data_IF_764822118274
#
_entry.id   IF_764822118274
#
_cell.length_a   1.000
_cell.length_b   1.000
_cell.length_c   1.000
_cell.angle_alpha   90.00
_cell.angle_beta   90.00
_cell.angle_gamma   90.00
#
_symmetry.space_group_name_H-M   'P 1'
#
loop_
_entity.id
_entity.type
_entity.pdbx_description
1 polymer ?
#
# COMPACT_ATOMS: atom_id res chain seq x y z
N UNK A 1 -27.10 -10.29 9.68
CA UNK A 1 -27.09 -9.26 9.14
C UNK A 1 -26.13 -9.95 7.86
N UNK A 2 -26.76 -9.10 6.70
CA UNK A 2 -25.83 -9.41 5.50
C UNK A 2 -25.18 -8.15 4.67
N UNK A 3 -24.05 -8.65 4.17
CA UNK A 3 -23.16 -7.80 3.94
C UNK A 3 -22.88 -7.55 2.30
N UNK A 4 -23.08 -7.06 1.53
CA UNK A 4 -22.67 -6.65 0.18
C UNK A 4 -21.20 -5.85 -0.03
N UNK A 5 -20.66 -6.85 -1.15
CA UNK A 5 -19.14 -6.22 -1.52
C UNK A 5 -19.16 -6.04 -2.90
N UNK A 6 -18.57 -4.77 -3.48
CA UNK A 6 -18.93 -4.59 -5.20
C UNK A 6 -17.62 -4.55 -5.05
N UNK A 7 -17.18 -5.20 -6.47
CA UNK A 7 -15.60 -5.35 -6.65
C UNK A 7 -14.89 -6.47 -6.09
N UNK A 8 -14.44 -7.45 -6.89
CA UNK A 8 -13.16 -8.71 -6.99
C UNK A 8 -11.66 -8.24 -6.45
N UNK A 9 -11.48 -6.89 -6.65
CA UNK A 9 -10.25 -6.34 -6.67
C UNK A 9 -9.91 -7.00 -4.92
N UNK A 10 -8.07 -6.48 -4.87
CA UNK A 10 -7.71 -7.14 -3.76
C UNK A 10 -8.55 -6.61 -2.39
N UNK A 11 -8.78 -5.06 -2.66
CA UNK A 11 -10.25 -4.36 -1.29
C UNK A 11 -10.88 -5.40 -0.99
N UNK A 12 -11.96 -5.72 -2.06
CA UNK A 12 -12.79 -6.41 -2.08
C UNK A 12 -12.76 -8.24 -1.62
N UNK A 13 -11.77 -8.49 -1.91
CA UNK A 13 -11.23 -10.01 -0.89
C UNK A 13 -10.72 -9.77 0.33
N UNK A 14 -9.79 -8.80 0.68
CA UNK A 14 -9.37 -8.25 1.87
C UNK A 14 -10.61 -7.89 2.87
N UNK A 15 -11.74 -7.43 2.37
CA UNK A 15 -13.02 -7.04 2.88
C UNK A 15 -13.67 -8.42 3.09
N UNK A 16 -14.00 -9.38 2.43
CA UNK A 16 -14.62 -10.18 2.74
C UNK A 16 -13.85 -11.20 3.70
N UNK A 17 -12.43 -11.37 3.87
CA UNK A 17 -11.78 -12.17 4.67
C UNK A 17 -11.55 -11.79 5.89
N UNK A 18 -11.44 -10.12 6.50
CA UNK A 18 -11.80 -9.45 7.56
C UNK A 18 -13.11 -9.90 8.31
N UNK A 19 -14.20 -9.52 7.46
CA UNK A 19 -15.51 -9.78 8.23
C UNK A 19 -15.61 -11.52 8.11
N UNK A 20 -14.81 -12.40 7.49
CA UNK A 20 -15.01 -14.01 8.16
C UNK A 20 -14.22 -14.37 9.29
N UNK A 21 -13.21 -13.54 8.94
CA UNK A 21 -12.37 -14.35 10.51
C UNK A 21 -12.71 -13.24 11.57
N UNK A 22 -13.53 -12.27 11.83
CA UNK A 22 -14.15 -11.49 12.75
C UNK A 22 -15.74 -11.65 13.12
N UNK A 23 -16.37 -11.85 12.19
CA UNK A 23 -17.68 -12.49 12.31
C UNK A 23 -18.05 -13.68 11.04
N UNK A 24 -17.62 -14.97 11.40
CA UNK A 24 -17.61 -15.78 10.86
C UNK A 24 -19.11 -16.53 10.44
N UNK A 25 -20.19 -16.01 11.04
CA UNK A 25 -21.73 -16.08 10.30
C UNK A 25 -22.51 -15.38 9.60
N UNK A 26 -21.31 -14.38 9.26
CA UNK A 26 -22.13 -12.91 8.30
C UNK A 26 -22.22 -13.66 6.96
N UNK A 27 -23.22 -13.30 7.04
CA UNK A 27 -23.89 -13.55 4.91
C UNK A 27 -23.54 -12.53 4.38
N UNK A 28 -22.79 -13.04 3.56
CA UNK A 28 -21.46 -12.16 2.51
C UNK A 28 -21.70 -12.46 1.47
N UNK A 29 -21.85 -11.70 0.38
CA UNK A 29 -22.29 -11.89 -1.27
C UNK A 29 -21.12 -10.63 -1.40
N UNK A 30 -20.27 -11.35 -2.56
CA UNK A 30 -19.57 -10.51 -3.41
C UNK A 30 -19.96 -10.75 -4.89
N UNK A 31 -19.94 -9.37 -5.69
CA UNK A 31 -20.44 -8.58 -6.60
C UNK A 31 -19.00 -8.22 -7.52
N UNK A 32 -19.14 -8.90 -8.99
CA UNK A 32 -17.66 -8.33 -9.67
C UNK A 32 -18.47 -7.75 -11.24
N UNK A 33 -18.14 -7.18 -12.14
CA UNK A 33 -18.12 -7.06 -13.45
C UNK A 33 -16.79 -7.53 -13.93
N UNK A 34 -17.06 -8.34 -14.74
CA UNK A 34 -15.51 -9.47 -15.45
C UNK A 34 -15.37 -8.57 -16.65
N UNK A 35 -16.10 -7.33 -16.93
CA UNK A 35 -15.27 -6.11 -17.91
C UNK A 35 -14.18 -5.59 -17.14
N UNK A 36 -14.54 -5.39 -15.97
CA UNK A 36 -13.23 -4.13 -15.13
C UNK A 36 -12.10 -5.48 -15.43
N UNK A 37 -11.09 -5.17 -15.71
CA UNK A 37 -9.42 -5.89 -15.87
C UNK A 37 -8.60 -5.72 -14.21
N UNK A 38 -8.43 -6.81 -14.07
CA UNK A 38 -7.39 -6.24 -12.54
C UNK A 38 -5.93 -6.13 -13.47
N UNK A 39 -5.29 -5.39 -12.47
CA UNK A 39 -3.79 -5.29 -13.42
C UNK A 39 -2.88 -6.17 -12.56
N UNK A 40 -2.00 -6.56 -13.85
CA UNK A 40 -1.42 -8.21 -13.60
C UNK A 40 0.64 -6.94 -13.19
N UNK A 41 -0.12 -6.42 -11.81
CA UNK A 41 1.43 -6.02 -11.57
C UNK A 41 1.47 -6.87 -9.88
N UNK A 42 2.80 -7.16 -9.58
CA UNK A 42 2.78 -7.74 -8.32
C UNK A 42 2.54 -6.94 -7.61
N UNK A 43 2.62 -7.56 -6.04
CA UNK A 43 2.21 -6.72 -4.81
C UNK A 43 3.21 -7.11 -3.69
N UNK A 44 2.98 -6.38 -2.81
CA UNK A 44 4.07 -6.12 -1.45
C UNK A 44 3.10 -6.23 -0.87
N UNK A 45 2.92 -6.95 0.54
CA UNK A 45 2.15 -7.15 1.47
C UNK A 45 2.91 -6.24 2.89
N UNK A 46 2.35 -6.06 4.33
CA UNK A 46 2.63 -5.93 5.17
C UNK A 46 2.64 -7.65 5.88
N UNK A 47 3.11 -7.31 7.17
CA UNK A 47 2.89 -9.00 8.18
C UNK A 47 1.80 -9.06 8.58
N UNK A 48 0.61 -8.06 8.75
CA UNK A 48 -0.72 -7.97 8.99
C UNK A 48 -1.46 -8.65 7.94
N UNK A 49 -1.43 -8.88 6.98
CA UNK A 49 -1.88 -10.37 5.46
C UNK A 49 -1.55 -11.31 6.08
N UNK A 50 -0.12 -11.92 6.37
CA UNK A 50 0.03 -12.75 6.93
C UNK A 50 -0.51 -13.31 8.11
N UNK A 51 -0.57 -12.38 8.87
CA UNK A 51 -1.43 -12.48 10.19
C UNK A 51 -3.20 -13.05 10.08
N UNK A 52 -3.47 -12.00 9.16
CA UNK A 52 -5.28 -12.72 8.50
C UNK A 52 -5.34 -13.91 7.90
N UNK A 53 -4.39 -14.49 6.99
CA UNK A 53 -4.21 -15.85 5.93
C UNK A 53 -3.86 -16.55 7.28
N UNK A 54 -3.70 -16.52 8.03
CA UNK A 54 -3.24 -17.38 9.41
C UNK A 54 -4.52 -17.35 9.95
N UNK A 55 -5.07 -16.84 10.59
CA UNK A 55 -6.56 -16.57 11.14
C UNK A 55 -7.99 -17.22 10.33
N UNK A 56 -7.78 -16.69 9.19
CA UNK A 56 -8.81 -17.43 7.81
C UNK A 56 -8.26 -19.03 7.64
N UNK A 57 -7.11 -19.80 7.60
CA UNK A 57 -6.51 -20.93 8.17
C UNK A 57 -6.99 -21.70 9.04
N UNK A 58 -6.78 -20.68 10.60
CA UNK A 58 -7.45 -21.59 11.44
C UNK A 58 -8.99 -22.12 11.30
N UNK A 59 -9.39 -20.95 11.07
CA UNK A 59 -11.28 -20.93 11.02
C UNK A 59 -11.64 -21.70 10.20
N UNK A 60 -10.67 -21.83 9.37
CA UNK A 60 -11.65 -22.57 7.89
C UNK A 60 -10.54 -23.17 7.51
N UNK A 61 -9.63 -24.92 8.23
CA UNK A 61 -9.06 -25.60 7.96
C UNK A 61 -8.82 -26.14 6.78
N UNK A 62 -9.70 -26.19 5.83
CA UNK A 62 -9.22 -26.34 4.50
C UNK A 62 -8.70 -25.43 3.70
N UNK A 63 -8.55 -24.26 3.68
CA UNK A 63 -7.59 -23.23 3.08
C UNK A 63 -5.80 -23.62 3.82
N UNK A 64 -5.02 -23.14 3.06
CA UNK A 64 -3.52 -22.86 3.30
C UNK A 64 -3.31 -21.29 3.28
N UNK A 65 -2.79 -20.76 4.16
CA UNK A 65 -1.96 -19.97 4.35
C UNK A 65 -0.53 -19.94 4.26
N UNK A 66 0.15 -21.02 3.72
CA UNK A 66 1.29 -21.62 3.44
C UNK A 66 1.50 -20.99 2.13
N UNK A 67 2.41 -19.62 1.71
CA UNK A 67 2.83 -19.14 1.04
C UNK A 67 4.40 -19.73 0.17
N UNK A 68 4.56 -20.71 0.63
CA UNK A 68 5.48 -21.61 0.48
C UNK A 68 5.51 -22.57 -0.25
N UNK A 69 4.10 -22.88 -0.69
CA UNK A 69 3.57 -24.02 -1.86
C UNK A 69 3.07 -23.37 -3.19
N UNK A 70 3.98 -21.97 -3.39
CA UNK A 70 3.64 -21.24 -4.46
C UNK A 70 2.38 -20.60 -4.65
N UNK A 71 1.40 -20.69 -3.66
CA UNK A 71 0.07 -20.14 -4.11
C UNK A 71 0.56 -18.95 -4.27
N UNK A 72 -0.35 -18.12 -5.09
CA UNK A 72 -0.33 -17.09 -5.76
C UNK A 72 1.26 -16.30 -6.24
N UNK A 73 2.25 -16.97 -6.27
CA UNK A 73 3.61 -16.62 -7.57
C UNK A 73 4.32 -16.31 -6.12
N UNK A 74 4.04 -16.43 -4.55
CA UNK A 74 4.57 -16.23 -3.27
C UNK A 74 5.83 -15.84 -3.32
N UNK A 75 6.82 -14.92 -2.50
CA UNK A 75 7.89 -15.14 -2.20
C UNK A 75 8.10 -13.99 -0.91
N UNK A 76 9.40 -14.28 0.18
CA UNK A 76 8.92 -13.48 1.53
C UNK A 76 9.37 -12.46 0.51
N UNK A 77 8.82 -11.40 1.99
CA UNK A 77 9.14 -10.41 1.82
C UNK A 77 10.00 -9.72 3.73
N UNK A 78 10.63 -9.06 3.66
CA UNK A 78 11.88 -8.95 5.05
C UNK A 78 11.85 -7.47 5.35
N UNK A 79 11.41 -7.00 4.43
CA UNK A 79 11.99 -5.40 4.57
C UNK A 79 11.66 -4.69 2.57
N UNK A 80 11.40 -3.12 2.70
CA UNK A 80 11.83 -2.51 1.64
C UNK A 80 13.24 -1.98 1.37
N UNK A 81 13.75 -2.34 0.16
CA UNK A 81 15.33 -1.71 0.03
C UNK A 81 14.73 -0.32 -1.12
N UNK A 82 15.66 0.42 0.05
CA UNK A 82 15.55 1.90 -0.52
C UNK A 82 17.15 1.62 -1.61
N UNK A 83 17.25 2.08 -2.95
CA UNK A 83 18.23 1.95 -3.70
C UNK A 83 18.60 3.85 -4.38
N UNK A 84 19.80 4.06 -4.16
CA UNK A 84 19.90 5.68 -4.78
C UNK A 84 19.68 6.89 -4.18
N UNK A 85 18.33 6.64 -3.26
CA UNK A 85 17.68 7.64 -2.28
C UNK A 85 18.23 8.00 -1.28
N UNK A 86 18.39 9.62 -1.20
CA UNK A 86 19.33 10.08 -0.07
C UNK A 86 21.04 10.37 -0.26
N UNK A 87 21.84 9.92 1.01
CA UNK A 87 22.79 9.61 0.81
C UNK A 87 23.56 8.55 0.49
N UNK A 88 23.17 7.79 1.08
CA UNK A 88 23.60 6.16 0.89
C UNK A 88 23.21 5.44 0.01
N UNK A 89 24.14 4.78 -0.91
CA UNK A 89 23.65 3.87 -1.62
C UNK A 89 22.91 3.17 -1.61
N UNK A 90 22.92 1.59 -0.79
CA UNK A 90 21.44 1.52 -0.53
C UNK A 90 20.78 1.73 1.21
N UNK A 91 19.75 1.01 1.82
CA UNK A 91 19.66 0.77 2.77
C UNK A 91 18.42 -0.11 3.43
N UNK A 92 17.80 -0.57 4.22
CA UNK A 92 16.77 -1.53 4.04
C UNK A 92 15.01 -0.47 5.32
N UNK A 93 14.79 -0.81 5.15
CA UNK A 93 12.93 -0.98 5.83
C UNK A 93 12.91 -1.76 6.36
N UNK A 94 13.54 -2.57 7.31
CA UNK A 94 12.59 -3.38 8.08
C UNK A 94 11.39 -3.50 9.00
N UNK A 95 10.65 -4.53 8.75
CA UNK A 95 9.56 -4.70 9.34
C UNK A 95 9.12 -4.93 11.20
N UNK A 96 10.74 -5.11 11.21
CA UNK A 96 11.03 -5.06 13.27
C UNK A 96 11.32 -6.70 12.95
N UNK A 97 11.78 -7.45 14.55
CA UNK A 97 12.51 -8.91 14.25
C UNK A 97 11.01 -9.77 14.31
N UNK A 98 11.58 -10.56 13.65
CA UNK A 98 10.98 -11.84 13.23
C UNK A 98 9.36 -11.35 12.75
N UNK A 99 9.47 -10.75 11.50
CA UNK A 99 8.01 -9.76 11.11
C UNK A 99 8.66 -10.16 9.58
N UNK A 100 7.33 -10.88 9.03
CA UNK A 100 8.02 -11.58 7.50
C UNK A 100 6.30 -10.67 7.01
N UNK A 101 6.57 -10.63 5.65
CA UNK A 101 5.40 -10.00 4.97
C UNK A 101 5.54 -11.03 3.76
N UNK A 102 4.63 -11.12 2.60
CA UNK A 102 5.32 -11.60 0.63
C UNK A 102 4.85 -10.98 0.06
N UNK A 103 5.83 -11.08 -0.85
CA UNK A 103 5.09 -10.64 -2.74
C UNK A 103 4.07 -11.64 -2.95
N UNK A 104 2.88 -11.28 -3.58
CA UNK A 104 2.23 -12.18 -4.62
C UNK A 104 1.61 -11.94 -5.50
N UNK A 105 1.23 -12.45 -6.30
CA UNK A 105 0.19 -12.37 -7.38
C UNK A 105 -1.13 -11.87 -7.48
N UNK A 106 -1.55 -10.38 -7.25
CA UNK A 106 -3.17 -10.47 -6.93
C UNK A 106 -3.87 -11.16 -7.78
N UNK A 107 -3.92 -10.98 -8.82
CA UNK A 107 -5.05 -11.87 -9.70
C UNK A 107 -5.12 -12.82 -9.24
N UNK A 108 -4.13 -14.15 -9.28
CA UNK A 108 -3.99 -15.58 -8.75
C UNK A 108 -4.28 -15.60 -7.24
N UNK A 109 -4.45 -14.60 -6.42
CA UNK A 109 -4.88 -13.97 -4.85
C UNK A 109 -6.48 -14.36 -5.02
N UNK A 110 -7.13 -13.17 -5.74
CA UNK A 110 -8.58 -13.11 -6.45
C UNK A 110 -8.95 -14.24 -6.79
N UNK A 111 -8.58 -14.78 -7.62
CA UNK A 111 -8.74 -16.02 -7.59
C UNK A 111 -9.53 -16.87 -7.19
N UNK A 112 -8.10 -16.99 -6.29
CA UNK A 112 -7.90 -18.35 -5.27
C UNK A 112 -9.72 -18.11 -4.08
N UNK A 113 -10.01 -17.20 -3.90
CA UNK A 113 -10.32 -16.86 -2.88
C UNK A 113 -11.73 -16.90 -3.50
N UNK A 114 -12.33 -16.20 -4.55
CA UNK A 114 -12.95 -16.14 -5.45
C UNK A 114 -13.68 -17.31 -5.45
N UNK A 115 -12.93 -18.35 -5.50
CA UNK A 115 -13.31 -20.06 -5.73
C UNK A 115 -13.15 -20.66 -4.66
N UNK A 116 -12.65 -20.07 -3.56
CA UNK A 116 -12.50 -20.59 -2.06
C UNK A 116 -13.94 -21.27 -1.53
N UNK A 117 -14.93 -20.75 -1.48
CA UNK A 117 -16.53 -20.85 -1.14
C UNK A 117 -16.69 -20.09 0.25
N UNK A 118 -15.53 -19.30 1.11
CA UNK A 118 -15.81 -19.24 2.15
C UNK A 118 -16.91 -18.01 2.05
N UNK A 119 -16.84 -17.15 1.18
CA UNK A 119 -18.23 -16.37 0.70
C UNK A 119 -18.31 -16.38 -0.65
N UNK A 120 -19.90 -15.67 -0.78
CA UNK A 120 -20.48 -15.90 -2.30
C UNK A 120 -20.36 -14.91 -3.13
N UNK A 121 -19.61 -15.74 -4.20
CA UNK A 121 -19.34 -14.69 -5.46
C UNK A 121 -20.44 -14.84 -6.69
N UNK A 122 -20.55 -13.94 -7.18
CA UNK A 122 -21.29 -13.35 -7.86
C UNK A 122 -21.28 -12.42 -9.28
N UNK A 123 -21.23 -13.19 -10.22
CA UNK A 123 -20.75 -12.58 -11.45
C UNK A 123 -22.33 -11.09 -11.91
N UNK A 124 -21.82 -10.15 -11.79
CA UNK A 124 -22.89 -9.26 -11.94
C UNK A 124 -22.26 -7.68 -11.71
N UNK A 125 -22.79 -7.18 -12.52
CA UNK A 125 -22.39 -5.56 -12.58
C UNK A 125 -23.99 -5.23 -11.39
N UNK A 126 -23.68 -4.60 -10.79
CA UNK A 126 -24.79 -4.26 -9.63
C UNK A 126 -24.77 -2.33 -9.06
N UNK A 127 -25.67 -1.86 -8.84
CA UNK A 127 -25.82 -0.70 -8.11
C UNK A 127 -26.33 -0.72 -6.64
N UNK A 128 -25.93 -0.34 -6.10
CA UNK A 128 -25.99 0.15 -4.57
C UNK A 128 -27.48 -0.36 -4.24
N UNK A 129 -28.51 -0.01 -4.90
CA UNK A 129 -30.20 -0.46 -5.00
C UNK A 129 -30.08 -1.49 -5.10
N UNK A 130 -29.50 -2.23 -6.21
CA UNK A 130 -29.44 -3.53 -6.25
C UNK A 130 -29.37 -4.73 -5.32
N UNK A 131 -28.75 -4.28 -4.09
CA UNK A 131 -27.92 -5.16 -3.13
C UNK A 131 -29.09 -5.22 -1.91
N UNK A 132 -29.51 -6.53 -1.55
CA UNK A 132 -30.24 -6.41 -0.25
C UNK A 132 -28.97 -6.89 0.98
N UNK A 133 -28.76 -5.55 1.46
CA UNK A 133 -27.92 -6.10 2.20
C UNK A 133 -28.10 -4.73 3.53
N UNK A 134 -27.42 -5.00 5.04
CA UNK A 134 -27.66 -4.43 5.76
C UNK A 134 -26.47 -3.27 5.61
N UNK A 135 -25.10 -3.59 5.07
CA UNK A 135 -23.80 -2.88 5.23
C UNK A 135 -23.45 -2.82 3.15
N UNK A 136 -23.08 -2.14 2.70
CA UNK A 136 -22.64 -2.34 1.37
C UNK A 136 -20.96 -1.68 1.53
N UNK A 137 -19.75 -2.10 0.92
CA UNK A 137 -18.51 -1.97 0.83
C UNK A 137 -18.11 -1.82 -1.02
N UNK A 138 -17.94 -0.63 -1.08
CA UNK A 138 -17.84 -0.49 -2.31
C UNK A 138 -16.41 -0.69 -2.61
N UNK A 139 -15.70 -1.44 -3.34
CA UNK A 139 -14.47 -1.97 -3.80
C UNK A 139 -13.90 -1.69 -5.10
N UNK A 140 -15.12 -0.81 -6.03
CA UNK A 140 -15.03 -1.20 -7.55
C UNK A 140 -14.11 -0.11 -7.84
N UNK A 141 -12.56 -0.36 -7.92
CA UNK A 141 -12.19 0.81 -8.38
C UNK A 141 -11.77 2.01 -8.71
N UNK A 142 -11.54 3.09 -8.91
CA UNK A 142 -11.33 4.78 -9.03
C UNK A 142 -12.72 5.13 -8.93
N UNK A 143 -12.59 6.65 -8.20
CA UNK A 143 -14.01 6.98 -8.50
C UNK A 143 -14.37 7.30 -9.77
N UNK A 144 -15.44 7.70 -10.36
CA UNK A 144 -15.84 8.50 -11.81
C UNK A 144 -15.18 9.54 -11.86
N UNK A 145 -15.05 10.68 -10.82
CA UNK A 145 -14.46 11.74 -10.50
C UNK A 145 -13.92 12.42 -9.49
N UNK A 146 -13.01 13.72 -9.10
CA UNK A 146 -12.32 13.86 -7.81
C UNK A 146 -13.17 14.69 -7.19
N UNK A 147 -14.09 15.30 -7.65
CA UNK A 147 -14.51 16.50 -6.71
C UNK A 147 -15.00 16.37 -5.62
N UNK A 148 -15.60 14.89 -4.79
CA UNK A 148 -15.71 14.99 -3.58
C UNK A 148 -14.51 14.20 -2.71
N UNK A 149 -13.28 14.83 -3.69
CA UNK A 149 -11.75 14.35 -3.03
C UNK A 149 -10.91 15.38 -2.41
N UNK A 150 -9.71 14.90 -1.41
CA UNK A 150 -9.03 15.84 -0.98
C UNK A 150 -7.90 15.43 -2.11
N UNK A 151 -7.14 16.27 -2.65
CA UNK A 151 -5.97 16.18 -3.36
C UNK A 151 -4.87 15.73 -2.47
N UNK A 152 -3.87 14.37 -2.38
CA UNK A 152 -2.57 14.72 -1.72
C UNK A 152 -1.31 14.94 -2.47
N UNK A 153 -0.76 15.62 -1.72
CA UNK A 153 0.76 16.35 -2.41
C UNK A 153 1.24 14.56 -2.91
N UNK A 154 1.73 14.68 -4.06
CA UNK A 154 3.01 13.91 -4.74
C UNK A 154 3.68 13.90 -5.99
N UNK A 155 4.77 13.50 -6.15
CA UNK A 155 5.46 14.53 -7.51
C UNK A 155 5.96 13.68 -8.40
N UNK A 156 4.85 12.05 -8.35
CA UNK A 156 5.08 11.31 -9.51
C UNK A 156 3.43 11.56 -9.49
N UNK A 157 3.00 10.82 -10.93
CA UNK A 157 1.81 11.10 -11.46
C UNK A 157 1.13 9.50 -12.73
N UNK A 158 2.66 9.09 -13.02
CA UNK A 158 2.13 8.21 -14.18
C UNK A 158 2.96 6.70 -13.92
N UNK A 159 3.04 5.73 -14.72
CA UNK A 159 4.05 4.37 -14.64
C UNK A 159 3.70 3.36 -15.70
N UNK A 160 4.97 3.24 -15.77
CA UNK A 160 5.33 2.13 -16.54
C UNK A 160 5.26 0.98 -16.18
N UNK A 161 4.56 0.08 -16.77
CA UNK A 161 4.85 -1.47 -16.50
C UNK A 161 5.35 -2.89 -16.89
N UNK A 162 6.15 -3.22 -16.50
CA UNK A 162 7.11 -3.72 -17.48
C UNK A 162 7.08 -5.55 -16.57
N UNK A 163 7.74 -7.03 -17.23
CA UNK A 163 7.93 -7.86 -16.29
C UNK A 163 9.12 -8.19 -16.51
N UNK A 164 10.10 -8.96 -16.52
CA UNK A 164 11.36 -9.26 -16.35
C UNK A 164 10.95 -11.18 -15.63
N UNK A 165 12.17 -11.76 -16.50
CA UNK A 165 12.27 -13.11 -16.49
C UNK A 165 12.56 -13.28 -14.88
N UNK A 166 11.98 -14.30 -13.88
CA UNK A 166 12.40 -14.30 -12.45
C UNK A 166 13.83 -14.89 -12.12
N UNK A 167 14.26 -14.38 -11.36
CA UNK A 167 15.43 -14.44 -10.52
C UNK A 167 15.49 -14.09 -9.57
N UNK A 168 16.10 -15.14 -9.06
CA UNK A 168 16.39 -15.39 -7.31
C UNK A 168 17.89 -15.51 -7.03
N UNK A 169 17.74 -14.37 -6.24
CA UNK A 169 19.00 -13.65 -5.41
C UNK A 169 18.66 -13.42 -3.92
N UNK A 170 19.44 -12.48 -3.67
CA UNK A 170 19.79 -11.89 -2.27
C UNK A 170 18.91 -10.69 -1.69
N UNK A 171 18.33 -10.32 -2.86
CA UNK A 171 17.34 -9.09 -3.24
C UNK A 171 15.91 -10.07 -3.20
N UNK A 172 15.89 -11.09 -3.81
CA UNK A 172 14.83 -11.36 -3.82
C UNK A 172 13.69 -11.57 -2.92
N UNK A 173 14.11 -11.25 -1.37
CA UNK A 173 13.47 -11.25 -0.08
C UNK A 173 12.83 -9.40 -0.19
N UNK A 174 13.20 -8.85 -0.62
CA UNK A 174 12.98 -7.23 -0.65
C UNK A 174 12.03 -6.92 -2.04
N UNK A 175 11.26 -5.99 -1.45
CA UNK A 175 10.91 -5.06 -2.07
C UNK A 175 11.67 -3.66 -2.36
N UNK A 176 12.08 -3.58 -3.75
CA UNK A 176 13.43 -2.63 -4.19
C UNK A 176 12.59 -1.49 -4.49
N UNK A 177 12.98 0.05 -4.10
CA UNK A 177 12.88 1.14 -4.46
C UNK A 177 13.93 1.56 -4.92
N UNK A 178 14.42 1.47 -6.36
CA UNK A 178 15.50 2.10 -7.01
C UNK A 178 14.86 3.91 -7.64
N UNK A 179 15.72 4.55 -7.18
CA UNK A 179 15.51 6.30 -7.35
C UNK A 179 16.11 5.57 -9.11
N UNK A 180 15.68 6.65 -9.72
CA UNK A 180 15.60 6.69 -11.21
C UNK A 180 15.99 8.23 -11.85
N UNK A 181 16.47 8.35 -13.14
CA UNK A 181 16.05 10.39 -13.33
C UNK A 181 15.31 10.84 -13.07
N UNK A 182 13.69 10.20 -13.01
CA UNK A 182 12.77 10.58 -13.53
C UNK A 182 11.33 10.50 -12.32
N UNK A 183 12.15 9.42 -11.49
CA UNK A 183 11.93 9.33 -10.22
C UNK A 183 12.11 8.00 -9.65
N UNK A 184 11.23 6.74 -9.46
CA UNK A 184 11.66 5.91 -8.78
C UNK A 184 10.88 4.51 -9.48
N UNK A 185 11.43 3.43 -9.63
CA UNK A 185 10.98 2.26 -9.55
C UNK A 185 10.63 0.98 -8.80
N UNK A 186 9.89 0.61 -8.66
CA UNK A 186 9.59 -0.55 -7.92
C UNK A 186 10.11 -1.96 -8.39
N UNK A 187 10.57 -3.12 -7.73
CA UNK A 187 10.80 -4.04 -8.37
C UNK A 187 10.18 -4.93 -7.43
N UNK A 188 9.78 -6.28 -7.61
CA UNK A 188 8.92 -6.69 -6.96
C UNK A 188 9.13 -8.38 -7.82
N UNK A 189 9.99 -9.35 -6.79
CA UNK A 189 10.18 -10.66 -7.37
C UNK A 189 9.17 -11.64 -6.95
N UNK A 190 8.74 -12.14 -8.31
CA UNK A 190 7.36 -13.38 -7.91
C UNK A 190 8.04 -14.60 -7.83
N UNK A 191 7.69 -15.80 -8.33
CA UNK A 191 8.23 -16.83 -8.49
C UNK A 191 8.03 -16.95 -9.92
N UNK A 192 7.32 -16.57 -11.22
CA UNK A 192 7.40 -16.89 -12.18
C UNK A 192 8.08 -15.33 -13.23
N UNK A 193 7.80 -14.60 -12.24
CA UNK A 193 8.75 -13.42 -12.66
C UNK A 193 9.22 -12.52 -11.37
N UNK A 194 10.05 -11.17 -12.37
CA UNK A 194 9.86 -10.39 -11.71
C UNK A 194 9.09 -9.03 -12.39
N UNK A 195 8.12 -8.06 -11.23
CA UNK A 195 7.32 -7.35 -11.47
C UNK A 195 8.23 -5.91 -11.70
N UNK A 196 7.97 -5.08 -12.53
CA UNK A 196 8.54 -3.64 -12.43
C UNK A 196 7.55 -2.46 -12.48
N UNK A 197 7.66 -1.28 -12.05
CA UNK A 197 6.97 -0.20 -12.18
C UNK A 197 7.60 1.26 -12.14
N UNK A 198 7.87 1.82 -13.11
CA UNK A 198 8.80 3.08 -13.64
C UNK A 198 7.88 4.13 -13.18
N UNK A 199 8.19 4.74 -11.98
CA UNK A 199 7.26 5.80 -12.08
C UNK A 199 7.77 6.95 -12.27
N UNK A 200 6.78 8.22 -12.53
CA UNK A 200 7.50 9.53 -13.47
C UNK A 200 6.74 10.53 -13.40
N UNK A 201 7.23 11.88 -13.36
CA UNK A 201 6.24 12.99 -13.71
C UNK A 201 6.01 13.27 -15.08
N UNK A 202 4.82 13.31 -16.02
CA UNK A 202 4.66 13.58 -17.20
C UNK A 202 4.86 14.80 -17.34
N UNK A 203 4.82 15.44 -16.57
CA UNK A 203 4.95 17.25 -16.70
C UNK A 203 6.50 17.99 -16.80
N UNK A 204 7.30 17.01 -16.50
CA UNK A 204 8.49 16.96 -16.25
C UNK A 204 9.79 15.58 -17.28
N UNK A 205 8.80 15.05 -16.94
CA UNK A 205 9.74 13.86 -18.21
C UNK A 205 8.44 13.34 -19.37
N UNK A 206 9.23 13.52 -20.42
CA UNK A 206 8.24 12.64 -21.36
C UNK A 206 8.18 11.77 -21.57
N UNK A 207 6.90 10.98 -21.73
CA UNK A 207 6.71 9.54 -22.15
C UNK A 207 7.97 8.64 -22.71
N UNK A 208 8.36 8.89 -23.61
CA UNK A 208 9.52 7.99 -24.75
C UNK A 208 11.12 8.06 -23.87
N UNK A 209 11.53 9.47 -23.47
CA UNK A 209 12.65 9.56 -22.32
C UNK A 209 12.16 8.69 -20.90
N UNK A 210 11.34 9.12 -20.37
CA UNK A 210 10.80 7.64 -19.47
C UNK A 210 10.68 6.15 -19.68
N UNK A 211 10.52 5.81 -21.12
CA UNK A 211 10.68 4.96 -21.47
C UNK A 211 12.03 4.31 -22.15
N UNK A 212 12.98 4.92 -22.52
CA UNK A 212 14.32 4.87 -22.36
C UNK A 212 14.73 4.62 -21.52
N UNK A 213 14.75 5.25 -20.70
CA UNK A 213 15.62 5.34 -19.35
C UNK A 213 15.22 3.38 -18.41
N UNK A 214 13.80 3.87 -18.42
CA UNK A 214 13.47 2.75 -17.86
C UNK A 214 14.39 0.91 -18.77
N UNK A 215 13.87 1.26 -20.00
CA UNK A 215 14.55 0.34 -20.70
C UNK A 215 16.32 0.01 -20.47
N UNK A 216 17.24 1.09 -20.39
CA UNK A 216 18.55 1.47 -20.79
C UNK A 216 18.55 0.88 -18.69
N UNK A 217 18.01 0.96 -17.74
CA UNK A 217 18.33 0.72 -16.38
C UNK A 217 18.11 -0.52 -16.07
N UNK A 218 17.21 -1.05 -16.44
CA UNK A 218 16.79 -2.41 -15.98
C UNK A 218 16.78 -3.22 -16.95
N UNK A 219 16.91 -3.42 -17.94
CA UNK A 219 17.44 -3.95 -19.13
C UNK A 219 15.50 -4.98 -19.56
N UNK A 220 14.74 -3.85 -19.79
CA UNK A 220 13.55 -4.22 -19.65
C UNK A 220 13.29 -3.93 -21.58
N UNK A 221 12.36 -5.21 -22.12
CA UNK A 221 12.04 -5.19 -23.43
C UNK A 221 11.12 -4.81 -23.80
N UNK A 222 9.93 -5.10 -22.80
CA UNK A 222 8.39 -5.05 -23.23
C UNK A 222 7.53 -4.43 -22.03
N UNK A 223 7.10 -3.09 -22.56
CA UNK A 223 6.33 -2.35 -21.11
C UNK A 223 4.97 -2.37 -21.89
N UNK A 224 4.15 -3.11 -20.94
CA UNK A 224 2.90 -4.02 -21.17
C UNK A 224 2.05 -2.92 -20.98
N UNK A 225 1.83 -2.10 -19.92
CA UNK A 225 0.75 -0.97 -19.48
C UNK A 225 1.46 -0.13 -19.31
N UNK A 226 0.67 0.97 -19.17
CA UNK A 226 0.79 2.75 -18.92
C UNK A 226 -0.13 3.14 -18.74
N UNK A 227 0.22 4.02 -17.11
CA UNK A 227 -0.94 4.57 -16.56
C UNK A 227 -0.93 6.22 -15.56
N UNK A 228 -1.75 6.75 -16.08
CA UNK A 228 -1.53 8.21 -15.43
C UNK A 228 -2.39 7.51 -13.76
N UNK A 229 -2.21 8.67 -12.89
CA UNK A 229 -3.06 7.97 -11.57
C UNK A 229 -2.87 9.82 -10.63
N UNK A 230 -3.52 9.86 -9.51
CA UNK A 230 -3.76 10.81 -9.06
C UNK A 230 -3.45 10.24 -7.39
N UNK A 231 -3.36 11.12 -6.81
CA UNK A 231 -2.87 10.62 -5.43
C UNK A 231 -3.91 11.41 -4.56
N UNK A 232 -5.28 10.64 -3.92
CA UNK A 232 -6.06 11.74 -3.42
C UNK A 232 -7.14 10.92 -1.62
N UNK A 233 -7.85 11.35 -1.30
CA UNK A 233 -8.69 10.23 -0.67
C UNK A 233 -10.23 11.29 -0.44
N UNK A 234 -11.23 10.30 -0.63
CA UNK A 234 -12.30 10.59 -0.98
C UNK A 234 -13.24 11.92 0.36
N UNK A 235 -13.71 12.50 0.44
CA UNK A 235 -14.43 13.82 1.83
C UNK A 235 -15.12 12.71 2.42
N UNK A 236 -15.99 11.73 1.81
CA UNK A 236 -17.17 10.80 1.93
C UNK A 236 -17.00 9.61 2.16
N UNK A 237 -16.39 9.05 2.51
CA UNK A 237 -15.90 7.59 2.50
C UNK A 237 -17.62 6.75 3.25
N UNK A 238 -18.44 7.33 3.57
CA UNK A 238 -19.39 6.77 4.44
C UNK A 238 -20.30 7.17 3.45
N UNK A 239 -21.50 6.89 3.16
CA UNK A 239 -22.36 6.97 2.30
C UNK A 239 -24.03 6.32 3.04
N UNK A 240 -24.97 7.70 3.48
CA UNK A 240 -26.27 7.30 4.03
C UNK A 240 -26.26 6.26 5.14
N UNK A 241 -24.97 6.03 6.06
CA UNK A 241 -24.66 5.30 7.68
C UNK A 241 -24.45 3.80 6.81
N UNK A 242 -24.61 3.38 5.15
CA UNK A 242 -24.87 2.04 5.28
C UNK A 242 -23.79 1.91 4.20
N UNK A 243 -23.11 2.34 3.26
CA UNK A 243 -21.96 2.25 2.31
C UNK A 243 -20.89 2.81 2.66
N UNK A 244 -19.98 2.08 2.26
CA UNK A 244 -18.68 1.91 2.73
C UNK A 244 -17.73 2.10 1.59
N UNK A 245 -17.59 3.02 1.23
CA UNK A 245 -16.33 3.23 0.15
C UNK A 245 -14.83 2.81 0.38
N UNK A 246 -14.21 1.37 -0.29
CA UNK A 246 -12.48 0.87 0.12
C UNK A 246 -12.10 0.98 -1.10
N UNK A 247 -10.68 0.72 -0.81
CA UNK A 247 -9.43 0.74 -1.87
C UNK A 247 -9.46 2.23 -3.03
N UNK A 248 -9.12 1.54 -3.87
CA UNK A 248 -8.82 3.02 -4.55
C UNK A 248 -10.54 3.61 -4.65
N UNK A 249 -11.09 3.16 -4.77
CA UNK A 249 -12.64 3.99 -4.49
C UNK A 249 -12.21 4.69 -3.62
N UNK A 250 -11.68 4.62 -2.03
CA UNK A 250 -11.99 5.61 -1.16
C UNK A 250 -10.53 6.54 -1.15
N UNK A 251 -9.37 5.55 -1.46
CA UNK A 251 -8.47 6.63 -1.09
C UNK A 251 -7.32 5.82 -2.40
N UNK A 252 -6.05 6.77 -2.98
CA UNK A 252 -4.98 6.14 -3.50
C UNK A 252 -3.72 7.01 -3.42
N UNK A 253 -2.73 6.28 -3.03
CA UNK A 253 -1.45 6.90 -2.59
C UNK A 253 -0.04 6.13 -3.17
N UNK A 254 0.41 6.81 -3.95
CA UNK A 254 1.45 6.38 -4.66
C UNK A 254 2.20 5.06 -3.71
N UNK A 255 2.67 3.85 -4.07
CA UNK A 255 3.21 2.28 -3.53
C UNK A 255 4.58 2.60 -2.67
N UNK A 256 5.13 3.80 -2.96
CA UNK A 256 6.34 3.81 -2.15
C UNK A 256 6.86 3.30 -0.62
N UNK A 257 6.00 2.86 -0.08
CA UNK A 257 5.92 2.15 1.01
C UNK A 257 4.90 1.22 1.83
N UNK A 258 4.06 0.65 0.79
CA UNK A 258 3.53 -0.26 0.44
C UNK A 258 2.31 -0.06 1.40
N UNK A 259 1.65 0.99 1.77
CA UNK A 259 0.96 1.22 2.87
C UNK A 259 -0.87 0.81 2.26
N UNK A 260 -1.12 0.84 1.20
CA UNK A 260 -2.74 0.79 0.57
C UNK A 260 -3.03 -0.69 1.48
N UNK A 261 -2.46 -1.68 1.41
CA UNK A 261 -3.07 -3.09 2.06
C UNK A 261 -3.22 -2.99 3.17
N UNK A 262 -2.54 -1.92 4.07
CA UNK A 262 -2.14 -1.99 5.59
C UNK A 262 -3.77 -0.98 6.05
N UNK A 263 -3.65 0.17 5.10
CA UNK A 263 -5.02 1.25 5.53
C UNK A 263 -6.18 0.41 4.85
N UNK A 264 -6.18 -0.47 3.89
CA UNK A 264 -7.56 -0.87 3.53
C UNK A 264 -7.67 -1.95 4.82
N UNK A 265 -6.89 -2.85 5.02
CA UNK A 265 -7.55 -3.82 6.23
C UNK A 265 -7.69 -2.53 7.69
N UNK A 266 -7.03 -1.81 7.64
CA UNK A 266 -7.27 -0.78 9.12
C UNK A 266 -8.91 -0.01 8.90
N UNK A 267 -9.51 0.86 7.66
CA UNK A 267 -10.33 1.18 7.49
C UNK A 267 -11.61 -0.28 8.05
N UNK A 268 -10.99 -1.36 7.01
CA UNK A 268 -12.31 -2.56 7.06
C UNK A 268 -12.53 -2.98 8.48
N UNK A 269 -11.52 -3.21 9.40
CA UNK A 269 -11.77 -3.22 10.83
C UNK A 269 -12.38 -2.42 11.30
N UNK A 270 -12.08 -1.17 11.38
CA UNK A 270 -12.45 0.10 12.20
C UNK A 270 -14.23 0.09 11.73
N UNK A 271 -14.10 0.25 10.12
CA UNK A 271 -15.82 0.06 10.04
C UNK A 271 -16.66 -0.98 10.70
N UNK A 272 -16.05 -2.31 10.63
CA UNK A 272 -17.22 -3.48 11.39
C UNK A 272 -16.84 -2.93 13.08
N UNK A 273 -15.90 -2.70 13.48
CA UNK A 273 -15.82 -2.34 15.40
C UNK A 273 -16.93 -1.37 15.02
N UNK A 274 -16.82 0.12 14.16
CA UNK A 274 -18.22 0.90 14.28
C UNK A 274 -19.36 0.25 14.51
N UNK A 275 -19.72 -0.67 13.40
CA UNK A 275 -20.95 -1.21 12.89
C UNK A 275 -21.28 -1.95 14.61
N UNK A 276 -20.58 -2.65 15.29
CA UNK A 276 -21.29 -3.61 15.95
C UNK A 276 -20.90 -3.00 17.65
N UNK A 277 -19.87 -2.03 17.79
CA UNK A 277 -19.74 -1.22 18.95
C UNK A 277 -20.74 0.33 18.78
N UNK A 278 -21.57 0.37 17.90
CA UNK A 278 -22.30 1.62 17.69
C UNK A 278 -21.41 3.15 17.70
N UNK A 279 -20.09 3.00 17.26
CA UNK A 279 -19.34 3.99 17.15
C UNK A 279 -19.90 5.32 16.04
N UNK A 280 -19.76 6.39 16.82
CA UNK A 280 -20.68 7.21 15.16
C UNK A 280 -19.38 7.14 14.17
N UNK A 281 -19.66 6.73 12.83
CA UNK A 281 -19.01 6.73 11.59
C UNK A 281 -18.14 7.91 11.44
N UNK A 282 -18.32 9.26 11.53
CA UNK A 282 -17.11 10.36 11.67
C UNK A 282 -16.65 9.82 12.81
N UNK A 283 -16.35 9.39 13.39
CA UNK A 283 -15.06 9.09 14.09
C UNK A 283 -13.72 8.34 13.74
N UNK A 284 -14.56 7.21 13.17
CA UNK A 284 -13.65 6.48 12.37
C UNK A 284 -13.06 6.73 11.17
N UNK A 285 -14.05 7.35 10.31
CA UNK A 285 -13.95 8.61 8.84
C UNK A 285 -12.28 9.54 9.46
N UNK A 286 -12.86 10.37 10.97
CA UNK A 286 -11.86 11.08 10.31
C UNK A 286 -10.04 10.67 10.93
N UNK A 287 -10.46 9.54 11.85
CA UNK A 287 -9.13 8.97 12.28
C UNK A 287 -8.61 8.32 10.98
N UNK A 288 -9.03 7.62 10.10
CA UNK A 288 -8.85 7.16 8.92
C UNK A 288 -8.29 7.84 7.77
N UNK A 289 -8.79 8.88 7.44
CA UNK A 289 -8.72 10.10 7.06
C UNK A 289 -7.40 10.83 7.44
N UNK A 290 -6.78 11.13 8.80
CA UNK A 290 -6.13 11.47 9.24
C UNK A 290 -4.67 10.14 8.69
N UNK A 291 -5.40 9.16 9.11
CA UNK A 291 -4.07 7.90 8.91
C UNK A 291 -3.20 7.74 7.31
N UNK A 292 -4.52 8.15 6.57
CA UNK A 292 -3.81 8.65 4.65
C UNK A 292 -3.56 9.60 4.96
N UNK A 293 -3.75 11.00 5.16
CA UNK A 293 -2.68 11.67 5.24
C UNK A 293 -1.66 11.86 5.78
N UNK A 294 -1.44 11.01 6.92
CA UNK A 294 -0.12 10.34 7.96
C UNK A 294 0.72 9.32 6.83
N UNK A 295 0.41 8.75 5.90
CA UNK A 295 1.00 8.01 5.15
C UNK A 295 1.25 8.80 4.27
N UNK A 296 0.63 9.83 3.62
CA UNK A 296 0.76 10.74 2.30
C UNK A 296 2.17 11.62 2.55
N UNK A 297 2.01 12.15 4.10
CA UNK A 297 2.96 12.52 4.32
C UNK A 297 4.35 12.57 4.60
N UNK A 298 4.54 10.91 4.72
CA UNK A 298 5.71 10.43 5.35
C UNK A 298 6.04 9.76 4.09
N UNK A 299 5.29 9.39 3.04
CA UNK A 299 5.91 9.08 1.63
C UNK A 299 6.82 10.35 1.06
N UNK A 300 5.43 11.43 0.80
CA UNK A 300 6.59 12.69 0.05
C UNK A 300 7.75 13.26 1.21
N UNK A 301 7.83 13.01 2.39
CA UNK A 301 9.47 13.26 3.38
C UNK A 301 10.44 12.62 3.01
N UNK A 302 10.18 11.10 2.06
CA UNK A 302 11.12 10.38 1.09
C UNK A 302 11.68 11.42 0.17
N UNK A 303 11.04 12.16 -0.40
CA UNK A 303 11.87 12.92 -1.49
C UNK A 303 12.12 14.44 -1.22
N UNK A 304 11.77 14.56 -0.01
CA UNK A 304 12.91 15.69 0.88
C UNK A 304 14.29 15.44 1.15
N UNK A 305 15.01 13.93 0.83
CA UNK A 305 16.44 13.93 1.16
C UNK A 305 17.24 13.78 -0.46
N UNK A 306 16.21 14.18 -1.41
CA UNK A 306 16.62 13.67 -2.84
C UNK A 306 17.27 11.80 -3.33
N UNK A 307 18.39 12.14 -4.19
CA UNK A 307 18.90 10.60 -4.80
C UNK A 307 19.96 11.30 -5.27
N UNK A 308 20.74 9.85 -5.77
CA UNK A 308 21.53 10.01 -6.50
C UNK A 308 21.95 10.95 -7.89
N UNK A 309 20.73 11.30 -8.19
CA UNK A 309 20.43 11.86 -9.81
C UNK A 309 20.32 13.44 -9.02
N UNK A 310 20.94 13.92 -10.19
CA UNK A 310 20.92 16.07 -9.84
C UNK A 310 19.71 16.01 -11.33
N UNK A 311 18.26 16.02 -11.07
CA UNK A 311 17.70 16.06 -12.38
C UNK A 311 16.46 16.86 -11.81
N UNK A 312 15.85 17.29 -13.35
CA UNK A 312 14.56 18.88 -12.78
C UNK A 312 13.64 18.02 -11.59
N UNK A 313 13.48 16.95 -11.87
CA UNK A 313 12.47 15.47 -11.65
C UNK A 313 12.67 15.64 -9.79
N UNK A 314 13.90 15.60 -9.78
CA UNK A 314 14.56 15.39 -8.01
C UNK A 314 14.36 17.23 -7.76
N UNK A 315 14.65 18.12 -7.97
CA UNK A 315 14.58 19.19 -7.51
C UNK A 315 12.99 19.54 -7.65
N UNK A 316 12.37 19.14 -8.30
CA UNK A 316 10.90 19.63 -8.11
C UNK A 316 10.34 19.05 -7.06
N UNK A 317 10.37 17.70 -6.65
CA UNK A 317 10.21 16.42 -5.51
C UNK A 317 10.54 17.37 -4.20
N UNK A 318 11.92 17.79 -4.51
CA UNK A 318 12.43 18.11 -2.90
C UNK A 318 11.85 19.22 -2.34
N UNK A 319 11.47 20.20 -3.46
CA UNK A 319 10.75 21.31 -2.87
C UNK A 319 9.23 21.39 -2.65
N UNK A 320 8.80 19.95 -3.37
CA UNK A 320 7.32 20.10 -3.30
C UNK A 320 6.88 19.41 -1.78
N UNK A 321 8.21 18.58 -1.04
CA UNK A 321 8.42 17.87 0.17
C UNK A 321 8.45 18.83 1.48
N UNK A 322 9.40 20.15 1.21
CA UNK A 322 9.80 21.00 2.23
C UNK A 322 8.98 21.41 3.51
N UNK A 323 7.26 21.35 3.02
CA UNK A 323 6.02 22.00 4.27
C UNK A 323 5.75 20.76 5.06
N UNK A 324 6.45 19.80 5.59
CA UNK A 324 6.11 18.33 6.22
C UNK A 324 6.38 18.82 7.77
N UNK A 325 6.01 19.96 8.65
CA UNK A 325 6.04 20.87 9.96
C UNK A 325 5.86 19.12 10.82
N UNK A 326 5.25 18.40 11.27
CA UNK A 326 4.65 17.44 11.69
C UNK A 326 5.72 16.31 11.78
N UNK A 327 6.52 15.63 11.02
CA UNK A 327 7.60 15.24 10.88
C UNK A 327 8.50 15.56 10.94
N UNK A 328 9.23 16.76 10.69
CA UNK A 328 10.34 17.32 11.26
C UNK A 328 10.34 17.56 12.67
N UNK A 329 9.00 18.14 13.66
CA UNK A 329 8.65 18.35 15.06
C UNK A 329 9.19 16.84 15.51
N UNK A 330 8.62 15.56 14.63
CA UNK A 330 8.79 14.25 15.79
C UNK A 330 10.10 13.84 15.35
N UNK A 331 10.88 13.92 14.66
CA UNK A 331 12.66 14.12 14.38
C UNK A 331 13.33 15.42 15.23
N UNK A 332 12.82 15.94 15.51
CA UNK A 332 13.59 17.08 16.40
C UNK A 332 13.42 16.69 17.78
N UNK A 333 12.24 16.02 18.09
CA UNK A 333 11.71 15.86 19.67
C UNK A 333 12.63 14.59 19.90
N UNK A 334 12.66 13.84 18.92
CA UNK A 334 13.07 12.57 19.20
C UNK A 334 14.71 12.70 19.49
N UNK A 335 15.48 13.59 18.46
CA UNK A 335 16.60 13.57 19.04
C UNK A 335 17.08 14.48 20.42
N UNK A 336 15.91 15.02 20.98
CA UNK A 336 16.39 15.83 22.06
C UNK A 336 15.94 14.97 23.37
N UNK A 337 15.55 13.87 22.78
CA UNK A 337 15.31 12.51 23.91
C UNK A 337 13.57 12.53 24.36
N UNK A 338 12.77 13.53 23.35
CA UNK A 338 11.39 13.51 24.10
C UNK A 338 10.13 12.25 23.77
N UNK A 339 11.37 11.12 23.68
CA UNK A 339 10.29 9.94 23.62
C UNK A 339 8.84 9.48 23.89
N UNK A 340 9.13 9.58 25.25
CA UNK A 340 7.80 9.54 25.86
C UNK A 340 6.77 9.89 25.85
N UNK A 341 7.15 11.36 25.86
CA UNK A 341 5.75 12.13 24.96
C UNK A 341 5.45 12.07 23.73
N UNK A 342 6.22 12.03 22.58
CA UNK A 342 6.02 11.55 21.25
C UNK A 342 4.73 10.04 21.27
N UNK A 343 5.49 9.43 21.93
CA UNK A 343 4.66 7.94 22.44
C UNK A 343 3.29 8.17 23.25
N UNK A 344 3.19 8.77 23.44
CA UNK A 344 1.77 9.24 24.74
C UNK A 344 0.85 10.41 23.26
N UNK A 345 1.12 11.30 22.47
CA UNK A 345 0.70 12.15 21.47
C UNK A 345 -0.08 11.33 20.44
N UNK A 346 -0.40 10.27 20.34
CA UNK A 346 -1.15 9.51 19.09
C UNK A 346 -0.04 8.91 18.53
N UNK A 347 1.22 8.86 18.42
CA UNK A 347 2.21 8.60 17.48
C UNK A 347 2.37 7.07 17.91
N UNK A 348 1.90 6.09 17.21
CA UNK A 348 2.16 4.53 17.53
C UNK A 348 3.81 4.50 17.54
N UNK A 349 4.49 3.86 18.21
CA UNK A 349 6.36 3.38 18.37
C UNK A 349 6.57 3.10 17.18
N UNK A 350 5.75 2.78 16.03
CA UNK A 350 6.13 1.76 14.90
C UNK A 350 6.72 3.36 13.64
N UNK A 351 5.45 4.12 13.56
CA UNK A 351 5.59 5.53 13.01
C UNK A 351 6.60 6.53 12.95
N UNK A 352 6.72 6.71 14.68
CA UNK A 352 8.46 7.70 15.49
C UNK A 352 8.93 6.54 14.84
N UNK A 353 9.61 5.22 14.82
CA UNK A 353 10.29 4.27 14.11
C UNK A 353 10.79 4.37 12.85
N UNK A 354 9.75 4.09 12.39
CA UNK A 354 9.71 3.86 10.82
C UNK A 354 10.84 5.54 9.60
N UNK A 355 9.99 6.80 10.60
CA UNK A 355 10.64 7.61 10.60
C UNK A 355 11.83 8.42 10.97
N UNK A 356 12.25 7.64 12.09
CA UNK A 356 13.58 7.97 12.28
C UNK A 356 14.50 6.47 11.39
N UNK A 357 14.20 5.54 11.08
CA UNK A 357 14.55 4.85 10.51
C UNK A 357 14.90 5.14 9.00
N UNK A 358 13.80 5.94 8.32
CA UNK A 358 14.33 6.63 7.39
C UNK A 358 14.78 7.78 7.19
N UNK A 359 15.00 8.58 7.97
CA UNK A 359 15.50 10.06 8.25
C UNK A 359 17.24 9.46 8.48
N UNK A 360 17.59 8.96 9.41
CA UNK A 360 18.92 8.39 9.70
C UNK A 360 19.76 7.82 8.63
N UNK A 361 18.90 7.11 7.99
CA UNK A 361 19.53 6.53 6.78
C UNK A 361 19.54 7.04 5.85
N UNK A 362 18.17 7.94 5.52
CA UNK A 362 18.48 9.10 4.32
C UNK A 362 19.59 10.11 4.26
N UNK A 363 20.04 10.64 5.63
CA UNK A 363 21.09 11.54 5.69
C UNK A 363 22.14 10.61 5.48
N UNK A 364 23.03 9.59 5.96
CA UNK A 364 23.94 8.72 5.23
C UNK A 364 24.05 8.21 7.20
N UNK A 365 23.56 8.08 8.48
CA UNK A 365 23.75 7.79 9.20
C UNK A 365 23.25 6.37 9.67
N UNK A 366 24.10 5.35 10.68
CA UNK A 366 23.44 4.49 10.91
C UNK A 366 22.57 4.17 12.15
N UNK A 367 21.57 4.06 11.69
CA UNK A 367 20.21 3.91 12.96
C UNK A 367 19.99 3.06 14.02
N UNK A 368 21.16 2.30 13.81
CA UNK A 368 21.29 1.30 14.78
C UNK A 368 22.02 1.08 15.49
N UNK A 369 23.03 2.09 14.94
CA UNK A 369 24.19 2.25 15.63
C UNK A 369 23.67 3.30 16.65
N UNK A 370 23.24 4.59 16.27
CA UNK A 370 22.52 5.07 17.01
C UNK A 370 21.30 4.99 18.22
N UNK A 371 20.78 4.00 17.69
CA UNK A 371 19.68 2.92 18.88
C UNK A 371 20.35 2.63 19.82
N UNK A 372 21.78 1.91 19.42
CA UNK A 372 22.31 1.32 20.76
C UNK A 372 23.07 2.70 21.41
N UNK A 373 23.43 3.89 21.23
CA UNK A 373 24.49 4.65 21.46
C UNK A 373 23.53 5.38 23.32
N UNK A 374 22.12 5.33 22.55
CA UNK A 374 21.18 6.21 23.50
C UNK A 374 20.19 5.46 24.21
N UNK A 375 19.93 4.03 24.36
CA UNK A 375 19.73 3.28 25.48
C UNK A 375 20.49 2.64 26.43
N UNK A 376 21.80 3.09 26.59
CA UNK A 376 22.66 2.80 27.35
C UNK A 376 23.28 4.25 28.75
#
# INVERSE_FOLDING_TARGET
>A
MRVGIIGKGLSGILTALIWKAQHPNVELELFYDKSIPTEPVGSGSWPNLLALLNDISYRCPQYTSDWNDSLWQSTPKVAIRYEGWGKKDSWAHGFGYNNTAMHFDPQEFQDYFCNSGIFNVTEKHVEYDDIDADYIYDCAGYPKDYNDCYTLKNPINKVLLANLPPSFDENSIFTRTVATPDGWCFVIPLKDRVSLGYLYNDLITTDEEAEDNFKEQFGVTNIFNKRSFKNYCAKNPVIDDRIFLNGNKYFFIEPLEATAIYSYMNWISRSIAAIYQRIPFKEIVDINQKLVKDNADFILKHYSYGSKYNTPFWHYAERLSVDNSDLDDIIMRSEDGDWFNLIHEDFSYYKVQSILQMHYNMIGDDYNSLRLSKWK
#
